data_IF_225412142149
#
_entry.id   IF_225412142149
#
_cell.length_a   1.000
_cell.length_b   1.000
_cell.length_c   1.000
_cell.angle_alpha   90.00
_cell.angle_beta   90.00
_cell.angle_gamma   90.00
#
_symmetry.space_group_name_H-M   'P 1'
#
loop_
_entity.id
_entity.type
_entity.pdbx_description
1 polymer ?
#
# COMPACT_ATOMS: atom_id res chain seq x y z
N UNK A 1 -2.53 -12.73 6.21
CA UNK A 1 -2.40 -11.38 6.40
C UNK A 1 -3.39 -10.40 5.86
N UNK A 2 -4.40 -10.18 5.47
CA UNK A 2 -5.73 -9.37 5.40
C UNK A 2 -6.54 -9.55 6.58
N UNK A 3 -6.71 -10.84 7.49
CA UNK A 3 -6.68 -10.85 8.65
C UNK A 3 -6.34 -10.20 10.06
N UNK A 4 -5.12 -10.15 10.29
CA UNK A 4 -4.21 -9.06 10.96
C UNK A 4 -4.61 -7.96 10.28
N UNK A 5 -4.28 -7.47 8.79
CA UNK A 5 -4.56 -6.10 8.56
C UNK A 5 -5.78 -5.08 8.98
N UNK A 6 -7.13 -6.11 9.00
CA UNK A 6 -8.17 -5.42 9.12
C UNK A 6 -8.28 -5.39 11.04
N UNK A 7 -7.76 -6.01 11.66
CA UNK A 7 -7.26 -6.26 13.07
C UNK A 7 -6.63 -4.71 13.54
N UNK A 8 -5.44 -4.53 13.17
CA UNK A 8 -4.39 -3.50 12.97
C UNK A 8 -5.24 -2.14 12.86
N UNK A 9 -6.38 -2.42 11.60
CA UNK A 9 -6.67 -1.00 11.13
C UNK A 9 -8.17 -0.33 12.12
N UNK A 10 -8.63 -1.30 12.25
CA UNK A 10 -9.68 -0.88 13.70
C UNK A 10 -9.01 -0.90 15.09
N UNK A 11 -7.93 -0.87 15.64
CA UNK A 11 -7.22 -1.18 16.85
C UNK A 11 -6.66 0.76 16.59
N UNK A 12 -5.85 0.88 15.49
CA UNK A 12 -5.14 2.30 15.15
C UNK A 12 -5.11 3.16 14.53
N UNK A 13 -6.50 2.74 13.63
CA UNK A 13 -6.92 3.95 12.67
C UNK A 13 -7.54 4.80 13.31
N UNK A 14 -7.35 6.02 13.69
CA UNK A 14 -8.26 6.82 14.40
C UNK A 14 -9.23 7.64 13.49
N UNK A 15 -9.39 7.34 12.60
CA UNK A 15 -9.88 8.31 11.50
C UNK A 15 -11.70 7.85 10.80
N UNK A 16 -12.65 7.94 10.98
CA UNK A 16 -13.57 7.33 10.16
C UNK A 16 -13.04 7.05 9.32
N UNK A 17 -13.14 5.31 8.52
CA UNK A 17 -12.73 4.79 7.30
C UNK A 17 -13.61 3.75 6.61
N UNK A 18 -13.66 4.32 5.58
CA UNK A 18 -14.55 2.80 4.61
C UNK A 18 -13.10 1.86 4.49
N UNK A 19 -13.19 0.65 4.46
CA UNK A 19 -12.15 -0.45 4.24
C UNK A 19 -13.09 -1.29 3.06
N UNK A 20 -11.80 -1.06 1.82
CA UNK A 20 -11.91 -1.89 0.64
C UNK A 20 -11.02 -2.56 0.06
N UNK A 21 -11.50 -3.66 0.53
CA UNK A 21 -10.91 -5.23 -0.58
C UNK A 21 -10.72 -4.90 -1.96
N UNK A 22 -9.74 -4.80 -2.56
CA UNK A 22 -9.55 -5.39 -4.06
C UNK A 22 -8.66 -6.38 -4.92
N UNK A 23 -9.25 -7.41 -5.08
CA UNK A 23 -8.92 -8.39 -5.72
C UNK A 23 -8.67 -8.65 -6.95
N UNK A 24 -7.89 -8.83 -7.45
CA UNK A 24 -7.03 -9.22 -8.48
C UNK A 24 -6.30 -10.59 -8.67
N UNK A 25 -6.51 -11.19 -8.34
CA UNK A 25 -5.84 -12.62 -7.81
C UNK A 25 -6.52 -13.55 -8.95
N UNK A 26 -5.48 -14.29 -9.04
CA UNK A 26 -6.10 -15.62 -10.38
C UNK A 26 -6.58 -16.93 -9.64
N UNK A 27 -6.11 -16.87 -8.38
CA UNK A 27 -6.65 -18.19 -7.49
C UNK A 27 -8.19 -18.34 -7.41
N UNK A 28 -8.80 -19.38 -8.10
CA UNK A 28 -9.98 -19.23 -7.72
C UNK A 28 -10.45 -19.48 -5.78
N UNK A 29 -9.55 -20.49 -5.30
CA UNK A 29 -9.79 -20.46 -3.78
C UNK A 29 -9.21 -19.55 -2.73
N UNK A 30 -8.53 -18.81 -3.45
CA UNK A 30 -8.15 -17.23 -2.59
C UNK A 30 -9.08 -16.71 -2.77
N UNK A 31 -9.93 -16.32 -3.83
CA UNK A 31 -11.10 -15.26 -3.96
C UNK A 31 -11.76 -15.56 -2.82
N UNK A 32 -12.36 -17.12 -3.22
CA UNK A 32 -13.38 -17.25 -2.49
C UNK A 32 -13.36 -17.07 -0.66
N UNK A 33 -11.94 -17.50 -0.66
CA UNK A 33 -11.76 -17.05 1.12
C UNK A 33 -11.78 -15.63 1.25
N UNK A 34 -10.93 -14.91 0.20
CA UNK A 34 -11.42 -13.20 0.49
C UNK A 34 -12.71 -12.58 0.44
N UNK A 35 -13.69 -13.31 0.00
CA UNK A 35 -14.88 -13.11 -0.52
C UNK A 35 -15.55 -13.16 0.95
N UNK A 36 -15.66 -14.67 1.37
CA UNK A 36 -16.08 -15.06 2.30
C UNK A 36 -15.63 -13.81 3.51
N UNK A 37 -14.34 -13.75 4.04
CA UNK A 37 -13.62 -13.21 4.88
C UNK A 37 -13.97 -11.74 4.95
N UNK A 38 -14.37 -10.90 3.58
CA UNK A 38 -15.16 -9.58 3.82
C UNK A 38 -16.66 -9.64 4.04
N UNK A 39 -16.92 -10.06 3.41
CA UNK A 39 -18.66 -10.63 3.84
C UNK A 39 -19.02 -10.76 5.42
N UNK A 40 -17.78 -11.87 6.22
CA UNK A 40 -18.22 -12.12 8.07
C UNK A 40 -17.88 -10.51 8.49
N UNK A 41 -16.79 -9.94 7.98
CA UNK A 41 -16.37 -8.70 8.70
C UNK A 41 -16.83 -7.43 8.11
N UNK A 42 -17.79 -7.29 7.18
CA UNK A 42 -18.50 -6.39 6.71
C UNK A 42 -17.75 -5.57 6.00
N UNK A 43 -16.50 -5.69 5.17
CA UNK A 43 -15.72 -5.08 4.25
C UNK A 43 -15.89 -5.23 3.07
N UNK A 44 -15.93 -4.25 2.11
CA UNK A 44 -16.91 -4.31 0.45
C UNK A 44 -15.29 -4.94 -0.10
N UNK A 45 -15.77 -5.43 -0.66
CA UNK A 45 -14.86 -6.30 -1.54
C UNK A 45 -15.22 -6.78 -2.94
N UNK A 46 -14.37 -6.08 -3.68
CA UNK A 46 -14.51 -5.79 -5.02
C UNK A 46 -13.36 -6.29 -5.99
N UNK A 47 -14.50 -7.73 -6.63
CA UNK A 47 -13.21 -8.49 -7.79
C UNK A 47 -13.20 -7.98 -9.10
N UNK A 48 -11.70 -7.70 -9.05
CA UNK A 48 -11.81 -7.33 -10.75
C UNK A 48 -11.84 -8.16 -11.59
N UNK A 49 -12.09 -7.64 -13.20
CA UNK A 49 -12.09 -8.46 -14.16
C UNK A 49 -10.45 -8.88 -14.48
N UNK A 50 -10.48 -10.18 -15.19
CA UNK A 50 -9.53 -10.64 -15.40
C UNK A 50 -8.40 -9.70 -16.23
N UNK A 51 -7.25 -9.53 -15.38
CA UNK A 51 -6.57 -8.52 -15.75
C UNK A 51 -5.78 -9.33 -16.65
N UNK A 52 -5.63 -8.79 -17.90
CA UNK A 52 -4.93 -9.03 -18.90
C UNK A 52 -3.37 -8.55 -18.76
N UNK A 53 -2.63 -7.91 -18.14
CA UNK A 53 -2.02 -7.30 -17.50
C UNK A 53 -0.63 -8.30 -17.07
N UNK A 54 -1.78 -8.87 -16.05
CA UNK A 54 -0.52 -9.82 -15.14
C UNK A 54 0.36 -10.55 -16.18
N UNK A 55 0.16 -10.57 -17.13
CA UNK A 55 1.90 -11.25 -17.99
C UNK A 55 2.90 -10.46 -18.49
N UNK A 56 2.78 -9.17 -18.14
CA UNK A 56 3.58 -8.08 -18.23
C UNK A 56 4.44 -7.60 -17.20
N UNK A 57 3.54 -7.90 -15.61
CA UNK A 57 4.72 -7.76 -14.76
C UNK A 57 3.40 -7.48 -13.46
N UNK A 58 3.87 -7.68 -12.26
CA UNK A 58 2.92 -7.44 -10.93
C UNK A 58 3.24 -5.90 -11.02
N UNK A 59 3.87 -5.51 -11.12
CA UNK A 59 3.68 -3.61 -10.76
C UNK A 59 2.38 -3.16 -11.72
N UNK A 60 2.79 -3.56 -12.91
CA UNK A 60 1.20 -2.80 -14.22
C UNK A 60 0.33 -3.57 -13.86
N UNK A 61 -0.29 -4.85 -13.21
CA UNK A 61 -1.91 -5.46 -12.66
C UNK A 61 -2.32 -4.85 -11.38
N UNK A 62 -0.88 -4.47 -10.96
CA UNK A 62 -1.10 -3.48 -9.51
C UNK A 62 -1.70 -1.96 -10.32
N UNK A 63 -1.15 -1.57 -10.40
CA UNK A 63 -1.00 -0.11 -10.87
C UNK A 63 -2.81 0.34 -11.65
N UNK A 64 -2.98 -0.96 -12.67
CA UNK A 64 -4.10 -0.95 -13.48
C UNK A 64 -5.05 -1.11 -12.54
N UNK A 65 -5.61 -2.01 -11.37
CA UNK A 65 -6.05 -2.42 -10.18
C UNK A 65 -6.24 -0.96 -9.72
N UNK A 66 -5.49 -0.27 -9.17
CA UNK A 66 -5.57 0.99 -8.68
C UNK A 66 -6.00 2.23 -9.97
N UNK A 67 -5.51 2.54 -10.89
CA UNK A 67 -6.23 3.46 -11.66
C UNK A 67 -8.21 3.13 -11.70
N UNK A 68 -8.09 1.45 -11.86
CA UNK A 68 -9.87 0.86 -11.91
C UNK A 68 -10.63 1.74 -10.73
N UNK A 69 -9.58 1.19 -9.31
CA UNK A 69 -10.78 2.17 -8.25
C UNK A 69 -10.74 3.50 -7.90
N UNK A 70 -9.31 4.25 -8.47
CA UNK A 70 -9.90 5.47 -8.51
C UNK A 70 -10.99 6.18 -9.65
N UNK A 71 -11.10 5.47 -10.93
CA UNK A 71 -11.83 5.76 -11.55
C UNK A 71 -13.51 5.77 -11.58
N UNK A 72 -13.92 4.73 -11.03
CA UNK A 72 -14.72 4.13 -10.67
C UNK A 72 -15.55 4.01 -9.33
N UNK A 73 -14.93 4.12 -7.95
CA UNK A 73 -15.24 4.74 -6.59
C UNK A 73 -14.62 5.56 -6.00
N UNK A 74 -13.33 5.83 -6.42
CA UNK A 74 -13.05 7.21 -6.03
C UNK A 74 -13.83 8.49 -6.28
N UNK A 75 -13.59 8.70 -7.73
CA UNK A 75 -13.75 10.09 -7.96
C UNK A 75 -15.44 10.25 -8.35
N UNK A 76 -16.10 8.80 -7.58
CA UNK A 76 -17.70 9.18 -7.66
C UNK A 76 -18.10 9.36 -6.30
N UNK A 77 -17.19 8.82 -5.42
CA UNK A 77 -17.60 8.73 -4.14
C UNK A 77 -17.13 10.29 -3.49
N UNK A 78 -16.18 11.07 -3.72
CA UNK A 78 -15.44 12.32 -3.79
C UNK A 78 -15.40 12.43 -2.29
N UNK A 79 -14.54 11.52 -1.34
CA UNK A 79 -14.22 11.54 0.01
C UNK A 79 -13.40 12.79 0.20
N UNK A 80 -13.06 12.98 1.40
CA UNK A 80 -11.86 13.96 2.06
C UNK A 80 -10.32 13.25 1.49
N UNK A 81 -10.20 11.86 1.62
CA UNK A 81 -8.74 11.56 1.46
C UNK A 81 -9.74 10.13 0.68
N UNK A 82 -8.25 9.81 0.11
CA UNK A 82 -8.53 7.93 0.20
C UNK A 82 -7.12 7.80 0.47
N UNK A 83 -6.50 6.33 0.25
CA UNK A 83 -5.48 5.87 0.48
C UNK A 83 -5.30 4.47 0.03
N UNK A 84 -4.44 3.68 -0.41
CA UNK A 84 -4.01 2.45 -0.81
C UNK A 84 -2.97 2.05 0.50
N UNK A 85 -2.90 0.55 0.62
CA UNK A 85 -1.97 -0.20 1.37
C UNK A 85 -1.80 -1.55 0.82
N UNK A 86 -0.86 -2.00 0.73
CA UNK A 86 -0.49 -3.12 0.46
C UNK A 86 -1.08 -4.32 1.56
N UNK A 87 -1.56 -5.13 1.17
CA UNK A 87 -2.20 -6.18 2.13
C UNK A 87 -0.87 -6.46 3.59
N UNK A 88 -0.05 -6.46 2.92
CA UNK A 88 0.87 -7.13 4.10
C UNK A 88 1.82 -5.59 5.23
N UNK A 89 0.86 -4.51 4.59
CA UNK A 89 1.32 -3.37 5.85
C UNK A 89 0.36 -3.16 6.95
N UNK A 90 0.85 -2.78 7.80
CA UNK A 90 -0.11 -2.67 9.19
C UNK A 90 0.49 -1.43 9.93
N UNK A 91 -0.76 -0.47 10.45
CA UNK A 91 -0.21 0.56 11.65
C UNK A 91 -0.31 -0.19 12.78
N UNK A 92 1.12 0.39 13.62
CA UNK A 92 1.46 -0.42 14.73
C UNK A 92 1.19 0.65 16.12
N UNK A 93 0.84 1.85 15.65
CA UNK A 93 0.34 2.93 17.16
C UNK A 93 -0.95 3.40 15.96
N UNK A 94 -1.51 4.44 17.14
CA UNK A 94 -2.55 5.53 17.32
C UNK A 94 -1.91 6.22 15.74
N UNK A 95 -3.30 6.53 14.85
CA UNK A 95 -2.73 7.66 14.02
C UNK A 95 -4.00 7.87 12.93
N UNK A 96 -3.84 9.43 12.88
CA UNK A 96 -4.97 9.59 11.81
C UNK A 96 -4.31 10.28 11.26
N UNK A 97 -5.00 9.50 9.97
CA UNK A 97 -4.45 10.16 8.30
C UNK A 97 -5.08 11.22 8.10
N UNK A 98 -6.20 11.48 8.60
CA UNK A 98 -6.26 13.13 7.93
C UNK A 98 -5.58 14.41 8.97
N UNK A 99 -5.20 14.11 9.84
CA UNK A 99 -3.99 14.92 10.75
C UNK A 99 -2.85 15.07 9.66
N UNK A 100 -2.16 13.88 8.73
CA UNK A 100 -1.03 13.58 8.07
C UNK A 100 -1.71 14.35 7.00
N UNK A 101 -2.60 14.52 6.44
CA UNK A 101 -3.16 15.37 5.19
C UNK A 101 -3.57 16.70 5.58
N UNK A 102 -4.13 16.82 6.96
CA UNK A 102 -4.14 18.32 6.78
C UNK A 102 -3.26 19.31 6.63
N UNK A 103 -2.39 18.70 6.99
CA UNK A 103 -0.84 19.72 7.07
C UNK A 103 0.07 19.43 5.53
N UNK A 104 -0.53 18.66 4.63
CA UNK A 104 0.20 18.15 3.38
C UNK A 104 -0.83 17.48 2.80
N UNK A 105 -0.63 17.69 1.00
CA UNK A 105 -1.87 17.04 0.21
C UNK A 105 -1.65 15.33 0.32
N UNK A 106 -0.62 15.02 0.26
CA UNK A 106 0.15 13.84 0.02
C UNK A 106 0.44 13.22 1.54
N UNK A 107 0.64 11.62 1.46
CA UNK A 107 1.14 10.94 2.73
C UNK A 107 2.17 9.81 1.89
N UNK A 108 2.51 9.37 2.48
CA UNK A 108 3.30 7.70 1.75
C UNK A 108 4.91 8.21 1.78
N UNK A 109 5.93 7.03 1.56
CA UNK A 109 6.93 7.01 1.88
C UNK A 109 7.52 7.24 0.24
N UNK A 110 8.52 8.11 0.46
CA UNK A 110 9.37 8.43 -1.21
C UNK A 110 10.22 7.69 -1.31
N UNK A 111 9.96 7.82 -2.65
CA UNK A 111 10.85 6.98 -3.52
C UNK A 111 11.58 8.25 -4.53
N UNK A 112 12.84 7.94 -4.11
CA UNK A 112 13.67 8.71 -5.21
C UNK A 112 14.70 8.29 -6.46
N UNK A 113 14.47 8.66 -7.18
CA UNK A 113 15.58 8.23 -8.64
C UNK A 113 15.92 9.51 -9.38
N UNK A 114 17.19 9.72 -9.40
CA UNK A 114 17.54 11.03 -9.39
C UNK A 114 16.88 12.33 -9.52
N UNK A 115 16.63 13.17 -10.40
CA UNK A 115 15.98 14.33 -10.09
C UNK A 115 13.92 13.66 -10.54
N UNK A 116 13.86 12.61 -10.53
CA UNK A 116 12.12 11.93 -10.81
C UNK A 116 11.94 11.54 -9.04
N UNK A 117 10.99 11.68 -8.32
CA UNK A 117 10.24 11.41 -7.15
C UNK A 117 8.88 10.50 -7.14
N UNK A 118 8.59 9.70 -6.12
CA UNK A 118 7.30 9.59 -6.42
C UNK A 118 6.96 8.88 -4.92
N UNK A 119 5.57 8.85 -4.50
CA UNK A 119 5.63 7.64 -2.88
C UNK A 119 4.94 6.76 -3.83
N UNK A 120 5.83 5.64 -2.82
CA UNK A 120 5.59 4.09 -3.27
C UNK A 120 4.11 3.80 -2.62
N UNK A 121 3.73 2.56 -3.77
CA UNK A 121 2.81 2.52 -3.67
C UNK A 121 2.83 1.05 -2.41
N UNK A 122 3.32 0.69 -1.71
CA UNK A 122 2.99 0.18 -0.80
C UNK A 122 2.11 0.73 0.59
N UNK A 123 1.99 2.65 0.28
CA UNK A 123 1.58 2.92 1.08
C UNK A 123 1.55 4.47 0.90
N UNK A 124 0.25 5.05 -0.26
CA UNK A 124 0.19 6.42 -0.57
C UNK A 124 -1.40 6.92 0.22
N UNK A 125 -1.31 8.08 0.31
CA UNK A 125 -2.68 8.73 0.52
C UNK A 125 -2.75 9.90 0.23
N UNK A 126 -3.76 10.17 -0.33
CA UNK A 126 -4.22 11.92 -1.05
C UNK A 126 -5.50 12.58 -0.51
N UNK A 127 -5.18 14.14 -0.34
CA UNK A 127 -6.35 14.92 -0.25
C UNK A 127 -7.34 14.75 -1.55
N UNK A 128 -8.51 14.01 -1.57
CA UNK A 128 -9.08 14.16 -2.75
C UNK A 128 -9.88 15.57 -3.42
N UNK A 129 -9.55 16.35 -2.71
CA UNK A 129 -9.76 18.38 -3.44
C UNK A 129 -8.63 18.59 -4.15
N UNK A 130 -6.71 18.24 -3.65
CA UNK A 130 -5.97 18.25 -4.28
C UNK A 130 -5.79 17.94 -5.57
N UNK A 131 -6.04 16.41 -5.95
CA UNK A 131 -6.40 15.38 -6.70
C UNK A 131 -7.56 15.68 -7.82
N UNK A 132 -8.45 15.69 -7.29
CA UNK A 132 -9.87 15.76 -8.53
C UNK A 132 -10.04 16.13 -10.03
N UNK A 133 -8.81 17.71 -9.76
CA UNK A 133 -9.04 18.09 -10.98
C UNK A 133 -7.29 17.67 -12.32
N UNK A 134 -6.77 16.80 -11.28
CA UNK A 134 -5.31 15.99 -12.30
C UNK A 134 -5.93 14.64 -12.31
N UNK A 135 -4.71 14.51 -13.50
CA UNK A 135 -4.82 13.06 -13.68
C UNK A 135 -4.32 12.33 -12.93
N UNK A 136 -4.78 11.44 -12.46
CA UNK A 136 -4.43 10.48 -11.64
C UNK A 136 -4.26 9.21 -11.91
N UNK A 137 -2.92 8.67 -12.00
CA UNK A 137 -2.18 7.32 -12.73
C UNK A 137 -1.15 7.09 -11.95
N UNK A 138 -1.66 5.34 -11.87
CA UNK A 138 -0.66 4.62 -10.66
C UNK A 138 0.14 3.97 -11.74
N UNK A 139 0.03 4.26 -13.22
CA UNK A 139 0.93 3.19 -13.65
C UNK A 139 2.34 3.28 -13.74
N UNK A 140 3.50 2.31 -13.71
CA UNK A 140 4.65 2.52 -14.03
C UNK A 140 4.93 3.52 -15.21
N UNK A 141 5.67 4.00 -15.04
CA UNK A 141 6.44 5.12 -16.26
C UNK A 141 7.90 5.20 -15.89
N UNK A 142 8.56 5.38 -17.32
CA UNK A 142 10.20 5.69 -17.48
C UNK A 142 10.36 7.01 -17.86
N UNK A 143 9.94 8.31 -17.51
CA UNK A 143 10.68 9.56 -18.01
C UNK A 143 12.27 9.47 -17.95
N UNK A 144 12.82 9.93 -18.87
CA UNK A 144 14.30 9.84 -19.16
C UNK A 144 15.12 8.88 -19.41
N UNK A 145 14.67 7.55 -19.44
CA UNK A 145 14.85 6.55 -19.55
C UNK A 145 15.12 6.04 -17.94
N UNK A 146 14.47 6.66 -16.80
CA UNK A 146 14.72 6.34 -15.43
C UNK A 146 12.99 5.40 -15.09
N UNK A 147 13.16 4.24 -14.37
CA UNK A 147 11.99 3.23 -14.31
C UNK A 147 11.32 3.83 -12.90
N UNK A 148 10.07 4.24 -13.17
CA UNK A 148 9.41 4.40 -11.89
C UNK A 148 8.20 3.15 -11.99
N UNK A 149 8.21 2.89 -10.63
CA UNK A 149 7.36 1.82 -10.61
C UNK A 149 5.87 2.35 -10.22
N UNK A 150 5.06 0.99 -9.87
CA UNK A 150 3.32 1.53 -9.19
C UNK A 150 3.15 3.24 -8.68
N UNK A 151 2.19 4.21 -8.79
CA UNK A 151 2.20 5.15 -8.39
C UNK A 151 3.16 6.11 -9.24
N UNK A 152 4.38 5.70 -10.29
CA UNK A 152 5.12 6.64 -10.69
C UNK A 152 4.38 7.66 -11.99
N UNK A 153 3.60 7.08 -12.30
CA UNK A 153 2.47 7.80 -13.24
C UNK A 153 2.23 9.24 -12.65
N UNK A 154 2.03 9.25 -11.47
CA UNK A 154 1.40 10.30 -10.64
C UNK A 154 2.16 11.94 -11.16
N UNK A 155 3.71 11.19 -11.27
CA UNK A 155 4.25 12.52 -11.64
C UNK A 155 4.22 13.70 -12.34
N UNK A 156 3.69 13.81 -13.22
CA UNK A 156 3.01 14.42 -14.34
C UNK A 156 2.56 15.27 -13.97
N UNK A 157 1.28 14.98 -13.68
CA UNK A 157 0.38 15.78 -12.93
C UNK A 157 0.20 15.93 -11.51
N UNK A 158 1.17 15.33 -10.57
CA UNK A 158 0.55 15.49 -9.36
C UNK A 158 2.00 16.21 -8.79
N UNK A 159 3.25 15.33 -8.61
CA UNK A 159 4.14 15.12 -7.73
C UNK A 159 5.35 16.08 -8.47
N UNK A 160 5.26 16.24 -9.92
CA UNK A 160 6.31 17.47 -10.74
C UNK A 160 5.68 18.73 -10.31
N UNK A 161 4.40 18.71 -10.14
CA UNK A 161 3.83 20.23 -9.23
C UNK A 161 3.99 20.43 -7.53
N UNK A 162 4.56 19.93 -6.88
CA UNK A 162 4.87 20.29 -6.25
C UNK A 162 6.04 20.45 -5.66
N UNK A 163 6.35 21.34 -4.51
CA UNK A 163 8.11 21.60 -3.88
C UNK A 163 8.01 19.93 -2.78
N UNK A 164 8.94 19.37 -3.42
CA UNK A 164 9.36 18.53 -2.43
C UNK A 164 9.92 18.65 -1.14
N UNK A 165 10.27 20.01 -1.37
CA UNK A 165 11.39 20.54 0.29
C UNK A 165 10.10 21.02 1.03
N UNK A 166 9.01 21.22 0.52
CA UNK A 166 7.79 21.62 1.94
C UNK A 166 6.98 20.49 2.44
N UNK A 167 7.06 19.05 1.78
CA UNK A 167 6.97 18.16 1.81
C UNK A 167 7.47 17.19 3.20
N UNK A 168 6.47 16.72 4.03
CA UNK A 168 7.30 15.77 5.31
C UNK A 168 7.09 14.50 4.48
N UNK A 169 8.43 13.60 4.72
CA UNK A 169 7.82 12.12 4.10
C UNK A 169 8.05 11.20 5.19
N UNK A 170 7.43 9.80 5.41
CA UNK A 170 7.89 9.51 6.09
C UNK A 170 9.14 8.62 6.30
N UNK A 171 9.90 8.76 7.48
CA UNK A 171 11.11 8.12 7.53
C UNK A 171 11.11 6.65 7.36
N UNK A 172 11.79 5.69 6.64
CA UNK A 172 12.07 4.53 6.40
C UNK A 172 13.36 3.29 7.14
N UNK A 173 12.92 2.36 7.77
CA UNK A 173 14.03 1.59 8.66
C UNK A 173 13.64 0.32 8.59
N UNK A 174 14.82 -0.37 8.38
CA UNK A 174 14.68 -1.93 8.07
C UNK A 174 15.21 -2.76 9.61
N UNK A 175 14.50 -3.58 10.33
CA UNK A 175 15.37 -4.60 10.84
C UNK A 175 15.34 -5.59 10.57
N UNK A 176 16.36 -6.29 11.12
CA UNK A 176 16.27 -7.63 11.07
C UNK A 176 15.05 -8.21 11.96
N UNK A 177 14.56 -9.79 11.27
CA UNK A 177 13.03 -10.01 11.92
C UNK A 177 13.89 -11.09 13.16
N UNK A 178 14.96 -11.66 12.85
CA UNK A 178 16.21 -12.40 13.70
C UNK A 178 17.34 -12.24 12.94
N UNK A 179 18.21 -12.21 13.85
CA UNK A 179 19.76 -12.10 13.81
C UNK A 179 20.31 -12.73 12.41
N UNK A 180 21.37 -12.34 11.82
CA UNK A 180 22.05 -12.74 10.49
C UNK A 180 20.50 -13.06 9.69
N UNK A 181 19.38 -12.33 9.51
CA UNK A 181 18.21 -12.41 8.49
C UNK A 181 18.51 -11.36 7.14
N UNK A 182 18.63 -12.16 5.99
CA UNK A 182 18.60 -11.23 4.95
C UNK A 182 17.51 -10.02 4.91
N UNK A 183 17.56 -9.18 4.26
CA UNK A 183 16.78 -8.06 3.93
C UNK A 183 15.10 -8.83 3.10
N UNK A 184 15.29 -9.72 2.41
CA UNK A 184 14.00 -10.24 1.87
C UNK A 184 13.74 -11.42 1.98
N UNK A 185 14.45 -11.95 2.83
CA UNK A 185 13.65 -13.60 4.00
C UNK A 185 13.36 -12.85 5.42
N UNK A 186 14.28 -12.14 6.11
CA UNK A 186 13.73 -12.11 7.38
C UNK A 186 13.94 -10.40 7.78
N UNK A 187 13.62 -9.89 7.33
CA UNK A 187 13.66 -8.64 7.91
C UNK A 187 12.13 -7.90 7.50
N UNK A 188 11.57 -6.93 8.84
CA UNK A 188 10.64 -6.37 8.81
C UNK A 188 11.06 -4.57 8.30
N UNK A 189 10.02 -3.74 7.09
CA UNK A 189 10.03 -2.32 6.92
C UNK A 189 9.63 -1.46 8.05
N UNK A 190 10.11 -0.52 8.50
CA UNK A 190 9.00 0.29 9.30
C UNK A 190 9.02 1.78 8.44
N UNK A 191 8.26 2.25 8.46
CA UNK A 191 7.80 3.56 8.53
C UNK A 191 7.31 4.94 9.30
N UNK A 192 7.69 6.01 8.98
CA UNK A 192 7.54 7.03 9.89
C UNK A 192 7.47 6.89 11.08
N UNK A 193 8.80 7.01 12.07
CA UNK A 193 8.91 6.15 13.17
C UNK A 193 8.59 4.97 14.02
N UNK A 194 7.98 4.11 12.83
CA UNK A 194 7.38 2.50 13.31
C UNK A 194 6.05 2.84 13.41
N UNK A 195 5.11 4.14 12.61
CA UNK A 195 3.83 3.50 12.45
C UNK A 195 3.35 3.33 12.02
N UNK A 196 4.18 2.63 10.58
CA UNK A 196 3.43 1.34 9.96
C UNK A 196 4.71 0.59 10.06
N UNK A 197 4.38 -0.35 9.87
CA UNK A 197 4.80 -1.93 9.93
C UNK A 197 4.60 -2.98 7.97
N UNK A 198 5.45 -3.28 7.50
CA UNK A 198 5.31 -3.79 6.16
C UNK A 198 6.48 -5.08 6.05
N UNK A 199 5.79 -5.77 6.14
CA UNK A 199 6.30 -7.52 6.30
C UNK A 199 7.27 -7.71 5.17
N UNK A 200 7.74 -6.87 4.48
CA UNK A 200 7.98 -7.01 2.63
C UNK A 200 8.34 -8.53 2.21
N UNK A 201 7.57 -8.01 1.04
CA UNK A 201 7.95 -9.37 -0.28
C UNK A 201 7.12 -10.32 -0.10
N UNK A 202 5.74 -9.64 0.70
CA UNK A 202 4.73 -10.81 1.54
C UNK A 202 4.45 -12.09 -0.28
N UNK A 203 3.89 -11.22 -1.39
CA UNK A 203 3.55 -11.75 -2.80
C UNK A 203 4.90 -12.60 -2.85
N UNK A 204 6.26 -12.53 -2.27
CA UNK A 204 7.06 -13.02 -3.26
C UNK A 204 7.93 -14.67 -1.94
N UNK A 205 6.79 -14.71 -0.93
CA UNK A 205 7.52 -15.31 0.07
C UNK A 205 7.51 -17.27 -0.36
N UNK A 206 6.65 -17.85 -1.44
CA UNK A 206 7.01 -18.65 -2.15
C UNK A 206 8.21 -18.97 -2.70
N UNK A 207 8.66 -18.06 -3.13
CA UNK A 207 10.08 -18.50 -3.32
C UNK A 207 11.36 -18.04 -2.32
N UNK A 208 10.91 -18.18 -1.16
CA UNK A 208 12.20 -18.43 -0.11
C UNK A 208 12.15 -19.27 0.18
N UNK A 209 13.58 -19.91 0.27
CA UNK A 209 13.67 -21.07 0.97
C UNK A 209 13.26 -21.39 2.94
N UNK A 210 12.49 -20.36 3.36
CA UNK A 210 12.10 -21.02 4.81
C UNK A 210 11.11 -20.22 4.79
N UNK A 211 9.99 -20.52 3.52
CA UNK A 211 8.47 -19.55 3.64
C UNK A 211 7.76 -19.58 5.14
N UNK A 212 7.66 -20.85 5.42
CA UNK A 212 7.03 -21.28 6.75
C UNK A 212 7.62 -20.39 7.98
N UNK A 213 8.82 -20.54 7.84
CA UNK A 213 9.42 -20.05 9.00
C UNK A 213 9.03 -18.83 9.20
N UNK A 214 9.00 -17.92 8.38
CA UNK A 214 9.10 -16.08 8.08
C UNK A 214 7.60 -16.30 8.02
N UNK A 215 7.01 -16.98 8.04
CA UNK A 215 5.52 -16.48 7.90
C UNK A 215 5.00 -16.69 9.83
N UNK A 216 5.98 -17.91 10.33
CA UNK A 216 5.23 -17.75 11.40
C UNK A 216 5.95 -16.66 12.81
N UNK A 217 7.42 -16.60 12.33
CA UNK A 217 7.86 -15.34 12.54
C UNK A 217 7.19 -13.94 12.97
N UNK A 218 6.56 -13.67 11.82
CA UNK A 218 5.77 -12.41 11.20
C UNK A 218 4.78 -12.43 12.10
N UNK A 219 3.83 -13.62 11.68
CA UNK A 219 2.97 -13.63 12.59
C UNK A 219 2.63 -13.48 14.32
N UNK A 220 3.98 -14.30 14.88
CA UNK A 220 4.22 -13.98 16.28
C UNK A 220 4.87 -12.81 16.59
N UNK A 221 5.08 -11.94 15.88
CA UNK A 221 5.57 -10.33 15.96
C UNK A 221 4.12 -9.81 16.07
N UNK A 222 3.27 -10.11 15.18
CA UNK A 222 2.16 -9.45 14.56
C UNK A 222 0.95 -9.35 16.23
N UNK A 223 0.81 -10.59 16.61
CA UNK A 223 0.44 -11.39 17.51
C UNK A 223 0.84 -10.55 18.66
N UNK A 224 2.36 -10.59 19.13
CA UNK A 224 3.03 -9.20 20.22
C UNK A 224 2.63 -8.18 19.87
N UNK A 225 2.16 -7.29 18.75
CA UNK A 225 1.59 -6.22 18.70
C UNK A 225 0.44 -5.82 19.11
N UNK A 226 -1.04 -6.76 18.67
CA UNK A 226 -1.79 -6.94 19.43
C UNK A 226 -2.73 -7.45 20.62
N UNK A 227 -1.45 -7.49 21.37
CA UNK A 227 -1.53 -8.14 22.43
C UNK A 227 -2.00 -6.61 23.42
#
# INVERSE_FOLDING_TARGET
>A
MIQYQEQFLRKFIQDPYHHIVVDNSTDLKVREQLFHFCLENKIAYILLPKNFLNWVGGSYSYAAALNYVYKHIIAQRRPFAFGQIDHDLFPTRPISIIDKLSKQPIYGPLRLRDQWWYLSAIMLFFQYDFVKDKKVDFMPVTPGNIYLDSGGGNWYDIYSKLDRKSLVFPTECIEPLRDGGDRHGDSLEFFDDKLWLHTINGSCWKKINNQSEKDNHVREYLDQLLS
#
